data_IF_870399187443
#
_entry.id   IF_870399187443
#
_cell.length_a   1.000
_cell.length_b   1.000
_cell.length_c   1.000
_cell.angle_alpha   90.00
_cell.angle_beta   90.00
_cell.angle_gamma   90.00
#
_symmetry.space_group_name_H-M   'P 1'
#
loop_
_entity.id
_entity.type
_entity.pdbx_description
1 polymer ?
#
# COMPACT_ATOMS: atom_id res chain seq x y z
N UNK A 1 -16.08 7.56 -1.59
CA UNK A 1 -16.03 6.63 -2.89
C UNK A 1 -16.98 5.15 -2.26
N UNK A 2 -18.00 4.75 -3.05
CA UNK A 2 -18.67 3.65 -2.50
C UNK A 2 -18.39 2.44 -3.91
N UNK A 3 -17.71 0.73 -3.88
CA UNK A 3 -17.68 -0.04 -4.40
C UNK A 3 -19.27 -0.75 -4.27
N UNK A 4 -19.93 -0.97 -5.75
CA UNK A 4 -20.94 -1.76 -6.02
C UNK A 4 -20.27 -3.26 -6.37
N UNK A 5 -19.78 -4.03 -5.45
CA UNK A 5 -19.00 -5.29 -5.76
C UNK A 5 -19.48 -5.95 -4.10
N UNK A 6 -19.97 -7.17 -4.20
CA UNK A 6 -20.66 -7.69 -2.36
C UNK A 6 -19.53 -8.06 -2.32
N UNK A 7 -19.07 -8.14 -0.66
CA UNK A 7 -17.71 -8.30 0.27
C UNK A 7 -17.29 -9.75 -0.12
N UNK A 8 -17.95 -10.71 -0.47
CA UNK A 8 -17.35 -12.12 -0.80
C UNK A 8 -16.65 -11.99 -1.73
N UNK A 9 -16.58 -11.39 -2.84
CA UNK A 9 -16.15 -11.28 -3.82
C UNK A 9 -14.66 -10.51 -3.96
N UNK A 10 -14.97 -9.00 -2.89
CA UNK A 10 -13.92 -8.22 -2.82
C UNK A 10 -13.08 -9.53 -1.71
N UNK A 11 -13.34 -10.51 -0.90
CA UNK A 11 -12.64 -11.01 0.13
C UNK A 11 -12.06 -12.06 -0.97
N UNK A 12 -12.30 -12.72 -1.57
CA UNK A 12 -11.85 -13.53 -2.67
C UNK A 12 -10.94 -12.74 -3.33
N UNK A 13 -10.83 -11.39 -3.99
CA UNK A 13 -10.00 -11.07 -4.94
C UNK A 13 -8.64 -10.29 -4.03
N UNK A 14 -8.91 -9.99 -2.56
CA UNK A 14 -8.03 -9.51 -2.06
C UNK A 14 -7.21 -11.05 -1.28
N UNK A 15 -7.36 -12.16 -1.79
CA UNK A 15 -6.80 -13.30 -1.01
C UNK A 15 -6.11 -13.70 -2.09
N UNK A 16 -6.51 -13.59 -3.59
CA UNK A 16 -5.84 -13.54 -4.93
C UNK A 16 -4.85 -12.35 -4.84
N UNK A 17 -4.99 -11.36 -4.56
CA UNK A 17 -3.91 -10.15 -4.79
C UNK A 17 -2.52 -10.50 -4.46
N UNK A 18 -2.00 -9.86 -5.43
CA UNK A 18 -0.43 -10.18 -4.91
C UNK A 18 0.06 -9.06 -5.64
N UNK A 19 1.16 -8.12 -4.17
CA UNK A 19 1.80 -7.26 -4.32
C UNK A 19 2.55 -6.84 -5.44
N UNK A 20 2.69 -6.01 -6.71
CA UNK A 20 3.74 -5.80 -7.34
C UNK A 20 5.30 -5.69 -6.59
N UNK A 21 6.47 -5.87 -7.36
CA UNK A 21 7.63 -5.85 -7.00
C UNK A 21 7.76 -3.59 -7.04
N UNK A 22 8.55 -3.43 -6.17
CA UNK A 22 8.93 -2.02 -5.99
C UNK A 22 9.64 -1.50 -7.20
N UNK A 23 9.30 -0.79 -8.14
CA UNK A 23 10.28 -0.36 -9.24
C UNK A 23 11.31 0.19 -9.15
N UNK A 24 11.81 0.69 -7.81
CA UNK A 24 13.12 1.40 -7.63
C UNK A 24 14.04 0.22 -6.69
N UNK A 25 14.85 -0.21 -6.50
CA UNK A 25 15.55 -1.25 -5.68
C UNK A 25 16.82 -0.21 -4.80
N UNK A 26 17.06 0.65 -5.38
CA UNK A 26 18.48 1.53 -4.14
C UNK A 26 18.11 2.79 -4.41
N UNK A 27 18.26 3.43 -3.35
CA UNK A 27 18.51 4.95 -3.48
C UNK A 27 17.38 5.66 -2.33
N UNK A 28 16.99 6.66 -2.62
CA UNK A 28 16.46 7.53 -1.72
C UNK A 28 14.63 7.18 -1.33
N UNK A 29 14.39 6.96 -2.87
CA UNK A 29 12.73 6.62 -3.29
C UNK A 29 12.55 5.19 -2.81
N UNK A 30 13.48 3.75 -2.53
CA UNK A 30 13.71 2.94 -1.77
C UNK A 30 13.35 2.81 -0.08
N UNK A 31 13.83 3.77 -0.05
CA UNK A 31 13.92 4.48 1.71
C UNK A 31 12.71 5.14 1.88
N UNK A 32 12.02 5.87 1.29
CA UNK A 32 10.64 6.23 1.34
C UNK A 32 9.63 5.17 0.93
N UNK A 33 9.57 4.40 -0.03
CA UNK A 33 8.84 3.72 0.05
C UNK A 33 8.62 2.70 1.19
N UNK A 34 9.81 2.38 1.81
CA UNK A 34 9.68 0.85 3.00
C UNK A 34 9.55 1.69 4.21
N UNK A 35 9.82 3.03 4.71
CA UNK A 35 9.48 3.82 6.22
C UNK A 35 8.08 4.77 6.17
N UNK A 36 7.51 5.05 4.61
CA UNK A 36 6.58 6.28 5.35
C UNK A 36 5.18 5.28 5.31
N UNK A 37 4.30 6.25 6.12
CA UNK A 37 3.50 5.98 6.84
C UNK A 37 2.13 6.20 6.08
N UNK A 38 0.96 5.88 6.03
CA UNK A 38 -0.39 6.37 5.19
C UNK A 38 -0.79 7.54 5.05
N UNK A 39 -1.42 7.92 4.19
CA UNK A 39 -1.60 9.35 3.76
C UNK A 39 -2.81 9.76 4.61
N UNK A 40 -3.58 9.03 5.11
CA UNK A 40 -4.31 9.53 6.16
C UNK A 40 -3.30 9.78 7.65
N UNK A 41 -2.13 9.05 7.90
CA UNK A 41 -1.35 9.46 9.35
C UNK A 41 -0.38 10.82 8.99
N UNK A 42 -0.88 11.59 7.85
CA UNK A 42 0.30 12.48 6.64
C UNK A 42 1.61 11.97 5.92
N UNK A 43 2.05 10.91 5.66
CA UNK A 43 2.90 10.59 5.10
C UNK A 43 4.01 10.53 5.58
N UNK A 44 3.84 10.45 7.07
CA UNK A 44 5.44 10.72 7.75
C UNK A 44 6.38 9.63 7.86
N UNK A 45 7.58 10.00 7.31
CA UNK A 45 8.56 8.59 7.10
C UNK A 45 9.81 7.92 8.42
N UNK A 46 9.15 9.20 9.96
CA UNK A 46 9.64 8.92 11.33
C UNK A 46 8.45 8.99 12.27
N UNK A 47 8.62 7.86 13.55
CA UNK A 47 8.16 8.12 14.28
C UNK A 47 8.09 7.48 15.14
N UNK A 48 8.75 9.05 15.99
CA UNK A 48 8.93 8.57 17.40
C UNK A 48 8.62 7.98 18.87
#
# INVERSE_FOLDING_TARGET
>A
ITLKVPDEIIAQRKANWKQPDLKVKSGVLYKYAKLVKDASEGCVTDEN
#
